data_IF_326408547551
#
_entry.id   IF_326408547551
#
_cell.length_a   1.000
_cell.length_b   1.000
_cell.length_c   1.000
_cell.angle_alpha   90.00
_cell.angle_beta   90.00
_cell.angle_gamma   90.00
#
_symmetry.space_group_name_H-M   'P 1'
#
loop_
_entity.id
_entity.type
_entity.pdbx_description
1 polymer ?
#
# COMPACT_ATOMS: atom_id res chain seq x y z
N UNK A 1 -64.36 -1.86 13.04
CA UNK A 1 -63.09 -2.31 13.95
C UNK A 1 -62.26 -2.97 11.98
N UNK A 2 -61.75 -2.14 11.49
CA UNK A 2 -60.94 -2.98 10.47
C UNK A 2 -59.20 -3.50 11.17
N UNK A 3 -58.92 -4.81 10.98
CA UNK A 3 -58.01 -5.06 10.72
C UNK A 3 -56.79 -4.78 9.74
N UNK A 4 -55.57 -3.81 10.41
CA UNK A 4 -54.56 -3.86 9.89
C UNK A 4 -53.82 -5.12 9.74
N UNK A 5 -53.50 -5.67 8.47
CA UNK A 5 -52.87 -6.98 8.30
C UNK A 5 -51.43 -6.15 8.04
N UNK A 6 -50.70 -6.79 8.89
CA UNK A 6 -49.21 -5.91 9.14
C UNK A 6 -47.94 -6.83 7.59
N UNK A 7 -47.85 -6.26 7.54
CA UNK A 7 -46.86 -6.95 6.10
C UNK A 7 -45.46 -7.67 6.89
N UNK A 8 -45.23 -8.34 6.28
CA UNK A 8 -44.00 -9.16 6.72
C UNK A 8 -42.83 -8.80 6.20
N UNK A 9 -41.64 -8.40 6.78
CA UNK A 9 -40.44 -7.19 5.78
C UNK A 9 -40.08 -8.56 5.33
N UNK A 10 -39.98 -8.62 3.64
CA UNK A 10 -39.42 -9.39 3.03
C UNK A 10 -38.53 -9.80 3.32
N UNK A 11 -37.83 -11.01 3.59
CA UNK A 11 -36.08 -11.59 4.05
C UNK A 11 -34.92 -10.81 2.91
N UNK A 12 -34.58 -9.68 2.51
CA UNK A 12 -33.54 -9.65 1.53
C UNK A 12 -32.46 -10.61 1.54
N UNK A 13 -32.73 -11.55 0.13
CA UNK A 13 -31.82 -12.59 0.15
C UNK A 13 -30.43 -11.70 0.72
N UNK A 14 -29.57 -12.30 1.06
CA UNK A 14 -28.25 -11.49 1.33
C UNK A 14 -27.34 -12.40 0.32
N UNK A 15 -27.36 -11.81 -0.61
CA UNK A 15 -26.35 -12.30 -2.06
C UNK A 15 -24.79 -12.93 -1.12
N UNK A 16 -24.49 -14.09 -1.81
CA UNK A 16 -23.83 -15.24 -0.97
C UNK A 16 -22.48 -13.85 -1.90
N UNK A 17 -21.51 -13.60 -0.75
CA UNK A 17 -20.17 -13.31 -1.20
C UNK A 17 -19.52 -13.97 -2.24
N UNK A 18 -18.69 -13.25 -3.34
CA UNK A 18 -18.36 -13.92 -4.38
C UNK A 18 -17.21 -15.16 -4.15
N UNK A 19 -17.30 -16.21 -4.12
CA UNK A 19 -15.67 -16.37 -3.93
C UNK A 19 -14.47 -16.21 -4.26
N UNK A 20 -13.47 -16.22 -3.51
CA UNK A 20 -12.21 -15.64 -4.07
C UNK A 20 -12.04 -16.50 -5.27
N UNK A 21 -11.49 -15.45 -6.64
CA UNK A 21 -10.92 -16.20 -7.88
C UNK A 21 -9.56 -16.71 -7.62
N UNK A 22 -9.10 -18.24 -7.52
CA UNK A 22 -7.99 -18.95 -7.35
C UNK A 22 -7.41 -18.47 -8.77
N UNK A 23 -5.73 -17.79 -8.67
CA UNK A 23 -5.38 -17.38 -10.24
C UNK A 23 -4.29 -18.70 -9.99
N UNK A 24 -4.36 -19.26 -10.77
CA UNK A 24 -3.00 -20.72 -10.88
C UNK A 24 -1.68 -19.53 -11.29
N UNK A 25 -0.81 -20.01 -10.44
CA UNK A 25 0.69 -19.12 -10.38
C UNK A 25 1.59 -20.43 -10.10
N UNK A 26 2.89 -20.37 -10.96
CA UNK A 26 3.84 -21.79 -10.95
C UNK A 26 5.25 -21.22 -10.46
N UNK A 27 5.19 -21.50 -9.09
CA UNK A 27 6.70 -21.14 -9.00
C UNK A 27 7.86 -22.49 -8.91
N UNK A 28 8.83 -21.90 -9.05
CA UNK A 28 9.93 -23.39 -9.11
C UNK A 28 10.55 -23.35 -7.67
N UNK A 29 10.10 -24.64 -7.04
CA UNK A 29 11.14 -24.59 -5.84
C UNK A 29 12.79 -25.61 -6.15
N UNK A 30 13.17 -25.20 -5.14
CA UNK A 30 14.53 -26.25 -5.13
C UNK A 30 14.07 -27.50 -5.03
N UNK A 31 14.85 -28.43 -5.50
CA UNK A 31 14.49 -29.77 -5.25
C UNK A 31 14.42 -30.35 -3.83
N UNK A 32 15.84 -30.29 -3.36
CA UNK A 32 15.37 -30.27 -1.29
C UNK A 32 13.79 -30.07 -1.25
N UNK A 33 13.01 -29.21 -1.53
CA UNK A 33 11.90 -28.83 -1.15
C UNK A 33 10.79 -29.25 -1.32
N UNK A 34 11.06 -29.78 -2.83
CA UNK A 34 10.05 -30.54 -3.62
C UNK A 34 10.13 -32.01 -2.61
N UNK A 35 11.15 -32.42 -2.54
CA UNK A 35 11.41 -33.90 -1.65
C UNK A 35 10.42 -34.03 -0.25
N UNK A 36 10.95 -32.80 0.53
CA UNK A 36 10.79 -32.48 1.39
C UNK A 36 9.20 -32.24 1.91
N UNK A 37 8.13 -31.73 0.98
CA UNK A 37 6.89 -31.75 0.34
C UNK A 37 6.18 -32.86 0.02
N UNK A 38 7.03 -33.96 -0.55
CA UNK A 38 6.56 -34.93 -0.81
C UNK A 38 6.17 -36.06 0.49
N UNK A 39 7.17 -35.89 1.13
CA UNK A 39 7.14 -36.69 2.13
C UNK A 39 6.28 -36.30 2.88
N UNK A 40 6.57 -34.86 3.35
CA UNK A 40 5.60 -34.19 4.11
C UNK A 40 3.87 -34.36 3.95
N UNK A 41 3.87 -33.99 2.99
CA UNK A 41 2.03 -34.76 2.08
C UNK A 41 1.80 -36.02 2.49
N UNK A 42 2.37 -36.91 2.12
CA UNK A 42 2.38 -38.65 2.44
C UNK A 42 2.06 -38.16 4.16
N UNK A 43 2.43 -38.05 4.95
CA UNK A 43 2.37 -38.25 6.19
C UNK A 43 1.06 -37.38 6.16
N UNK A 44 1.10 -35.88 6.31
CA UNK A 44 -0.19 -34.93 6.58
C UNK A 44 -1.34 -35.28 5.96
N UNK A 45 -1.15 -36.21 5.18
CA UNK A 45 -2.30 -36.56 3.58
C UNK A 45 -3.44 -34.97 3.48
N UNK A 46 -2.16 -33.90 2.94
CA UNK A 46 -2.49 -32.85 2.14
C UNK A 46 -1.39 -32.65 1.14
N UNK A 47 -1.92 -31.98 0.05
CA UNK A 47 -1.20 -31.61 -0.61
C UNK A 47 -0.53 -30.80 -1.04
N UNK A 48 0.83 -30.57 -1.50
CA UNK A 48 1.97 -29.78 -1.69
C UNK A 48 1.81 -28.30 -1.92
N UNK A 49 0.80 -27.86 -2.78
CA UNK A 49 -0.26 -26.75 -3.13
C UNK A 49 -0.58 -25.96 -1.36
N UNK A 50 -1.05 -26.96 -0.76
CA UNK A 50 -1.43 -26.54 0.21
C UNK A 50 -0.73 -25.92 1.56
N UNK A 51 0.30 -26.87 1.75
CA UNK A 51 1.42 -26.35 2.21
C UNK A 51 2.32 -25.41 2.16
N UNK A 52 2.32 -25.57 0.89
CA UNK A 52 3.27 -24.52 0.09
C UNK A 52 2.15 -22.80 0.65
N UNK A 53 0.76 -22.67 0.09
CA UNK A 53 -0.05 -21.83 0.39
C UNK A 53 0.04 -21.42 2.25
N UNK A 54 0.09 -22.50 3.47
CA UNK A 54 0.00 -22.24 4.19
C UNK A 54 0.99 -21.66 5.16
N UNK A 55 2.57 -22.52 4.47
CA UNK A 55 3.81 -21.67 4.83
C UNK A 55 4.03 -20.14 4.50
N UNK A 56 3.56 -19.79 3.10
CA UNK A 56 3.78 -18.84 2.82
C UNK A 56 2.54 -17.45 3.70
N UNK A 57 1.46 -18.08 4.24
CA UNK A 57 0.98 -17.69 4.71
C UNK A 57 1.24 -16.71 6.11
N UNK A 58 2.34 -18.19 6.74
CA UNK A 58 2.65 -17.84 8.04
C UNK A 58 4.05 -17.13 7.48
N UNK A 59 4.62 -17.64 6.98
CA UNK A 59 5.49 -16.02 6.48
C UNK A 59 5.09 -14.81 6.34
N UNK A 60 4.65 -14.64 5.69
CA UNK A 60 4.31 -13.10 5.34
C UNK A 60 3.09 -12.54 6.67
N UNK A 61 2.45 -13.40 7.30
CA UNK A 61 1.95 -12.92 8.54
C UNK A 61 3.10 -12.45 10.21
N UNK A 62 4.16 -13.18 9.60
CA UNK A 62 5.02 -13.40 10.49
C UNK A 62 5.80 -12.12 10.07
N UNK A 63 6.56 -11.97 8.78
CA UNK A 63 7.31 -10.93 8.68
C UNK A 63 6.77 -9.68 8.28
N UNK A 64 5.16 -9.50 8.00
CA UNK A 64 4.72 -8.29 7.60
C UNK A 64 4.11 -7.73 9.20
N UNK A 65 4.06 -8.57 9.86
CA UNK A 65 3.78 -7.81 11.91
C UNK A 65 5.36 -7.42 11.82
N UNK A 66 6.07 -8.16 11.86
CA UNK A 66 7.74 -7.93 12.60
C UNK A 66 8.17 -6.12 11.80
N UNK A 67 8.20 -6.24 10.24
CA UNK A 67 8.38 -5.12 9.70
C UNK A 67 7.70 -3.96 9.98
N UNK A 68 6.04 -4.09 10.26
CA UNK A 68 5.02 -3.46 10.82
C UNK A 68 5.65 -2.46 12.10
N UNK A 69 6.18 -3.62 12.88
CA UNK A 69 6.53 -3.23 14.61
C UNK A 69 8.08 -2.21 14.38
N UNK A 70 8.67 -2.59 13.39
CA UNK A 70 9.77 -1.73 13.33
C UNK A 70 9.83 -0.52 12.79
N UNK A 71 9.33 -0.66 11.74
CA UNK A 71 8.64 0.85 11.14
C UNK A 71 7.80 1.78 12.15
N UNK A 72 7.45 1.49 12.50
CA UNK A 72 6.04 2.33 13.88
C UNK A 72 7.40 2.87 15.19
N UNK A 73 8.28 1.60 15.71
CA UNK A 73 9.23 2.05 16.18
C UNK A 73 10.34 3.05 15.60
N UNK A 74 11.05 2.89 14.37
CA UNK A 74 11.19 4.14 13.84
C UNK A 74 10.76 5.25 13.69
N UNK A 75 9.15 5.28 12.87
CA UNK A 75 8.54 6.32 13.00
C UNK A 75 8.46 7.35 14.34
N UNK A 76 8.17 6.53 15.89
CA UNK A 76 8.19 6.90 16.93
C UNK A 76 9.65 7.97 17.12
N UNK A 77 11.09 7.24 17.11
CA UNK A 77 12.08 7.72 17.38
C UNK A 77 12.19 9.00 16.92
N UNK A 78 12.00 9.09 15.19
CA UNK A 78 12.04 10.29 14.64
C UNK A 78 10.88 11.15 14.78
N UNK A 79 9.64 11.05 15.22
CA UNK A 79 9.09 12.40 16.29
C UNK A 79 9.29 12.62 17.09
N UNK A 80 9.59 11.42 18.13
CA UNK A 80 10.71 12.34 19.10
C UNK A 80 11.53 13.07 19.36
N UNK A 81 12.47 13.03 18.03
CA UNK A 81 13.52 13.55 18.19
C UNK A 81 13.17 14.94 17.56
N UNK A 82 12.34 15.32 16.37
CA UNK A 82 11.20 16.58 16.39
C UNK A 82 10.67 16.94 17.59
N UNK A 83 10.16 16.41 18.38
CA UNK A 83 9.57 17.10 19.72
C UNK A 83 10.59 17.79 20.67
N UNK A 84 11.57 16.70 20.61
CA UNK A 84 12.57 17.46 21.71
C UNK A 84 13.57 18.29 21.24
N UNK A 85 13.20 18.60 19.73
CA UNK A 85 14.37 19.93 19.24
C UNK A 85 13.54 20.74 19.40
N UNK A 86 14.55 21.74 20.15
CA UNK A 86 13.41 23.27 20.76
C UNK A 86 13.81 24.41 19.78
N UNK A 87 14.97 23.98 18.51
CA UNK A 87 14.98 24.86 17.60
C UNK A 87 14.39 24.29 16.23
N UNK A 88 13.86 22.97 16.28
CA UNK A 88 13.16 22.34 14.62
C UNK A 88 12.78 23.15 13.67
N UNK A 89 11.46 23.80 14.46
CA UNK A 89 10.91 25.06 13.10
C UNK A 89 11.38 26.07 12.94
N UNK A 90 12.65 26.47 13.88
CA UNK A 90 13.30 27.82 13.83
C UNK A 90 14.55 27.43 12.76
N UNK A 91 15.28 26.04 12.31
CA UNK A 91 16.02 25.88 11.48
C UNK A 91 15.33 25.15 10.47
N UNK A 92 13.75 24.62 10.26
CA UNK A 92 12.95 25.02 8.95
C UNK A 92 13.33 26.00 8.54
N UNK A 93 12.88 26.70 9.54
CA UNK A 93 12.53 28.51 8.64
C UNK A 93 13.64 29.27 8.36
N UNK A 94 14.79 29.00 8.86
CA UNK A 94 15.98 29.61 8.99
C UNK A 94 16.59 28.94 7.51
N UNK A 95 16.13 27.60 6.91
CA UNK A 95 16.79 27.15 6.18
C UNK A 95 15.56 27.55 5.08
N UNK A 96 14.46 27.75 5.51
CA UNK A 96 13.57 28.24 3.91
C UNK A 96 13.85 29.64 3.59
N UNK A 97 14.13 30.66 4.69
CA UNK A 97 15.09 31.77 4.31
C UNK A 97 16.18 31.68 3.65
N UNK A 98 17.34 31.15 3.86
CA UNK A 98 18.15 30.97 3.07
C UNK A 98 17.99 30.40 1.62
N UNK A 99 17.34 29.32 1.36
CA UNK A 99 16.93 28.65 0.64
C UNK A 99 16.28 29.95 -0.68
N UNK A 100 15.35 30.76 -0.06
CA UNK A 100 14.37 32.15 -0.86
C UNK A 100 15.11 33.01 -1.01
N UNK A 101 16.60 33.04 -0.37
CA UNK A 101 17.73 34.01 -0.40
C UNK A 101 18.49 33.93 -1.71
N UNK A 102 18.53 32.80 -1.90
CA UNK A 102 19.59 32.02 -2.96
C UNK A 102 18.57 31.99 -4.24
N UNK A 103 17.61 31.31 -4.03
CA UNK A 103 16.84 30.60 -5.43
C UNK A 103 16.61 31.68 -6.42
N UNK A 104 16.81 33.03 -6.23
CA UNK A 104 16.89 34.07 -7.68
C UNK A 104 18.09 33.74 -8.33
N UNK A 105 19.47 33.34 -8.21
CA UNK A 105 20.17 33.12 -7.99
C UNK A 105 21.32 31.86 -8.07
N UNK A 106 20.48 30.83 -7.54
CA UNK A 106 21.32 29.64 -7.87
C UNK A 106 21.13 28.38 -9.12
N UNK A 107 22.49 28.66 -9.34
CA UNK A 107 22.65 28.23 -11.04
C UNK A 107 22.54 26.43 -11.04
N UNK A 108 22.13 25.95 -10.24
CA UNK A 108 21.82 24.23 -10.08
C UNK A 108 19.90 24.37 -10.12
N UNK A 109 19.45 25.49 -9.61
CA UNK A 109 17.73 25.17 -9.59
C UNK A 109 17.35 25.81 -11.04
N UNK A 110 16.65 24.60 -11.79
CA UNK A 110 15.79 24.87 -12.79
C UNK A 110 15.03 26.18 -13.23
N UNK A 111 15.01 26.80 -14.24
CA UNK A 111 14.34 27.67 -14.35
C UNK A 111 12.66 27.29 -14.73
N UNK A 112 11.82 27.76 -14.24
CA UNK A 112 10.34 27.80 -14.05
C UNK A 112 10.41 28.78 -15.84
N UNK A 113 10.11 27.79 -17.02
CA UNK A 113 9.90 28.44 -18.25
C UNK A 113 8.30 28.62 -18.07
N UNK A 114 7.61 29.70 -17.46
CA UNK A 114 6.15 30.36 -17.35
C UNK A 114 6.08 30.77 -18.98
N UNK A 115 6.92 30.79 -19.67
CA UNK A 115 6.41 31.43 -21.48
C UNK A 115 5.99 30.06 -21.57
N UNK A 116 4.80 29.80 -21.52
CA UNK A 116 3.88 28.92 -21.99
C UNK A 116 4.09 28.48 -23.99
N UNK A 117 5.49 27.70 -24.00
CA UNK A 117 5.40 27.96 -25.57
C UNK A 117 4.18 27.42 -26.48
N UNK A 118 3.82 27.67 -27.64
CA UNK A 118 2.65 26.97 -27.87
C UNK A 118 2.24 25.78 -28.33
N UNK A 119 2.83 25.36 -27.98
CA UNK A 119 2.59 23.71 -27.85
C UNK A 119 2.05 23.11 -26.84
N UNK A 120 1.91 24.35 -25.55
CA UNK A 120 1.24 23.82 -24.32
C UNK A 120 -0.07 24.38 -24.45
N UNK A 121 -0.55 25.43 -24.96
CA UNK A 121 -1.58 25.86 -25.61
C UNK A 121 -2.70 25.24 -26.29
N UNK A 122 -2.24 23.95 -27.05
CA UNK A 122 -3.29 23.48 -27.78
C UNK A 122 -3.52 22.54 -26.60
N UNK A 123 -3.47 22.02 -25.27
CA UNK A 123 -3.93 21.29 -24.40
C UNK A 123 -5.10 21.63 -23.49
N UNK A 124 -5.33 23.18 -23.65
CA UNK A 124 -6.62 23.56 -23.08
C UNK A 124 -7.66 23.84 -23.93
N UNK A 125 -7.96 23.28 -25.44
CA UNK A 125 -9.21 23.27 -25.78
C UNK A 125 -9.87 21.90 -25.83
N UNK A 126 -11.19 21.55 -25.37
CA UNK A 126 -11.75 20.78 -25.50
C UNK A 126 -11.95 20.19 -27.07
N UNK A 127 -11.40 19.10 -27.17
CA UNK A 127 -11.89 18.31 -28.57
C UNK A 127 -13.46 18.45 -28.74
N UNK A 128 -13.90 19.66 -29.61
CA UNK A 128 -15.02 19.77 -30.00
C UNK A 128 -15.43 19.56 -31.22
N UNK A 129 -16.04 18.27 -31.93
CA UNK A 129 -16.45 18.13 -33.51
C UNK A 129 -15.57 17.15 -34.03
#
# INVERSE_FOLDING_TARGET
MTAKQAETPRRRSRRPAARPQRRATTYRLHPHLQQGLALLGKVRKVSANQMVNEAVGEYLDARTAAVTADLEETLRRVRAYRETDPNFESAIAKFAESEARHGANDPVEGTEDHEARPAQRMVRQPIRG
#
